data_IF_330341765607
#
_entry.id   IF_330341765607
#
_cell.length_a   1.000
_cell.length_b   1.000
_cell.length_c   1.000
_cell.angle_alpha   90.00
_cell.angle_beta   90.00
_cell.angle_gamma   90.00
#
_symmetry.space_group_name_H-M   'P 1'
#
loop_
_entity.id
_entity.type
_entity.pdbx_description
1 polymer ?
#
# COMPACT_ATOMS: atom_id res chain seq x y z
N UNK A 1 -5.53 14.00 2.48
CA UNK A 1 -4.53 13.80 1.65
C UNK A 1 -3.77 13.11 1.92
N UNK A 2 -3.22 12.24 0.59
CA UNK A 2 -2.56 11.49 0.38
C UNK A 2 -1.09 11.75 0.04
N UNK A 3 -0.02 11.33 0.29
CA UNK A 3 1.25 11.46 0.14
C UNK A 3 2.02 10.02 0.00
N UNK A 4 3.02 10.58 -1.19
CA UNK A 4 4.26 9.57 -0.81
C UNK A 4 5.74 9.98 -0.23
N UNK A 5 5.66 9.51 0.76
CA UNK A 5 6.59 10.01 1.86
C UNK A 5 8.26 9.37 1.42
N UNK A 6 8.40 8.17 1.28
CA UNK A 6 9.51 7.58 0.27
C UNK A 6 9.25 6.57 -1.26
N UNK A 7 9.68 7.39 -1.82
CA UNK A 7 9.44 7.11 -3.72
C UNK A 7 10.86 6.10 -4.06
N UNK A 8 10.68 4.87 -4.28
CA UNK A 8 11.63 3.64 -4.83
C UNK A 8 12.93 3.54 -4.21
N UNK A 9 12.88 3.58 -2.71
CA UNK A 9 13.77 2.95 -1.95
C UNK A 9 14.08 1.80 -2.16
N UNK A 10 15.52 1.62 -1.98
CA UNK A 10 16.25 0.09 -1.71
C UNK A 10 16.33 -0.02 -0.78
N UNK A 11 15.25 -1.39 -0.61
CA UNK A 11 15.68 -2.21 1.11
C UNK A 11 16.51 -3.25 1.07
N UNK A 12 17.31 -3.51 1.56
CA UNK A 12 18.60 -4.97 1.62
C UNK A 12 18.03 -5.70 2.66
N UNK A 13 17.45 -7.21 1.96
CA UNK A 13 17.17 -8.36 3.07
C UNK A 13 18.37 -9.36 3.07
N UNK A 14 18.73 -10.40 3.52
CA UNK A 14 19.59 -11.45 3.48
C UNK A 14 20.10 -11.83 2.32
N UNK A 15 18.41 -12.03 1.26
CA UNK A 15 18.79 -12.56 0.01
C UNK A 15 18.56 -11.84 -1.10
N UNK A 16 17.74 -10.50 -0.76
CA UNK A 16 17.04 -10.03 -2.09
C UNK A 16 17.28 -8.75 -1.90
N UNK A 17 17.13 -7.34 -2.38
CA UNK A 17 16.95 -6.33 -2.69
C UNK A 17 15.35 -5.86 -2.85
N UNK A 18 14.67 -5.16 -2.14
CA UNK A 18 13.49 -4.67 -2.84
C UNK A 18 13.57 -3.41 -3.28
N UNK A 19 12.55 -3.03 -3.78
CA UNK A 19 12.24 -1.77 -4.59
C UNK A 19 10.68 -1.45 -3.54
N UNK A 20 10.66 -0.33 -2.62
CA UNK A 20 9.85 -0.08 -1.59
C UNK A 20 9.23 1.10 -1.51
N UNK A 21 7.66 1.49 -1.79
CA UNK A 21 7.58 3.08 -1.89
C UNK A 21 6.82 3.13 -0.93
N UNK A 22 6.44 4.35 -0.19
CA UNK A 22 5.60 4.46 1.34
C UNK A 22 4.85 5.68 0.71
N UNK A 23 3.81 5.13 1.17
CA UNK A 23 2.42 5.98 0.75
C UNK A 23 1.55 6.32 1.94
N UNK A 24 1.41 7.68 2.44
CA UNK A 24 0.47 7.84 3.68
C UNK A 24 -0.64 8.43 3.31
N UNK A 25 -1.16 8.64 4.60
CA UNK A 25 -3.01 9.27 4.41
C UNK A 25 -3.15 9.83 5.40
N UNK A 26 -3.86 11.01 6.61
CA UNK A 26 -4.50 11.21 7.42
C UNK A 26 -5.85 10.83 7.19
N UNK A 27 -6.48 10.20 8.11
CA UNK A 27 -7.79 9.33 7.64
C UNK A 27 -8.93 10.37 8.61
N UNK A 28 -10.37 10.04 8.09
CA UNK A 28 -10.91 11.89 8.98
C UNK A 28 -11.63 10.88 10.07
N UNK A 29 -11.92 11.65 11.07
CA UNK A 29 -12.30 10.67 12.56
C UNK A 29 -13.60 10.20 12.65
N UNK A 30 -14.38 10.35 11.11
CA UNK A 30 -15.22 9.45 11.11
C UNK A 30 -15.59 8.29 10.27
N UNK A 31 -13.80 7.78 10.36
CA UNK A 31 -13.76 6.48 9.44
C UNK A 31 -13.45 5.50 10.28
N UNK A 32 -13.93 4.39 10.45
CA UNK A 32 -13.47 3.44 11.03
C UNK A 32 -12.43 2.51 10.56
N UNK A 33 -11.41 2.28 11.66
CA UNK A 33 -10.09 1.15 10.91
C UNK A 33 -10.55 0.40 10.13
N UNK A 34 -11.67 -0.51 10.40
CA UNK A 34 -12.38 -1.60 9.65
C UNK A 34 -12.73 -1.37 8.35
N UNK A 35 -13.17 -0.16 8.02
CA UNK A 35 -13.73 0.40 7.06
C UNK A 35 -12.68 -0.03 6.03
N UNK A 36 -11.49 0.98 6.87
CA UNK A 36 -9.85 0.85 5.57
C UNK A 36 -9.28 -0.38 5.00
N UNK A 37 -9.93 -1.40 6.42
CA UNK A 37 -8.90 -2.69 5.96
C UNK A 37 -9.72 -3.28 4.56
N UNK A 38 -11.19 -3.12 4.78
CA UNK A 38 -12.24 -3.56 3.64
C UNK A 38 -12.08 -3.33 2.60
N UNK A 39 -11.78 -1.76 2.00
CA UNK A 39 -11.28 -0.97 1.12
C UNK A 39 -9.52 -1.19 0.34
N UNK A 40 -8.59 -1.49 1.68
CA UNK A 40 -7.69 -2.10 1.34
C UNK A 40 -7.30 -3.59 0.02
N UNK A 41 -8.02 -4.30 1.27
CA UNK A 41 -8.02 -5.58 1.24
C UNK A 41 -8.41 -6.10 -0.31
N UNK A 42 -7.99 -7.21 -0.77
CA UNK A 42 -6.47 -7.80 -0.82
C UNK A 42 -4.89 -6.54 -1.58
N UNK A 43 -4.53 -6.50 -1.17
CA UNK A 43 -3.35 -5.51 -1.32
C UNK A 43 -2.61 -5.31 -2.61
N UNK A 44 -2.80 -4.53 -3.06
CA UNK A 44 -2.69 -4.20 -4.78
C UNK A 44 -1.38 -4.63 -5.10
N UNK A 45 -0.43 -4.57 -4.45
CA UNK A 45 0.85 -5.11 -4.72
C UNK A 45 1.39 -6.62 -4.84
N UNK A 46 0.47 -7.11 -4.36
CA UNK A 46 0.44 -9.00 -4.60
C UNK A 46 -0.81 -9.70 -5.42
N UNK A 47 -1.34 -8.40 -6.00
CA UNK A 47 -2.39 -8.86 -7.05
C UNK A 47 -2.31 -8.67 -8.40
N UNK A 48 -2.36 -7.06 -8.41
CA UNK A 48 -2.03 -6.23 -9.66
C UNK A 48 -2.83 -5.37 -9.85
N UNK A 49 -2.81 -4.43 -10.99
CA UNK A 49 -3.84 -3.33 -11.55
C UNK A 49 -4.39 -3.68 -13.28
N UNK A 50 -5.83 -3.34 -13.28
CA UNK A 50 -6.55 -3.41 -12.53
C UNK A 50 -7.38 -4.80 -11.37
N UNK A 51 -7.16 -4.05 -10.27
CA UNK A 51 -7.54 -5.50 -9.31
C UNK A 51 -8.66 -6.40 -9.39
N UNK A 52 -9.56 -5.61 -9.55
CA UNK A 52 -10.77 -6.83 -10.26
C UNK A 52 -10.19 -7.91 -11.42
N UNK A 53 -9.52 -7.30 -12.36
CA UNK A 53 -9.40 -7.85 -12.76
C UNK A 53 -7.90 -8.64 -13.39
N UNK A 54 -7.05 -8.06 -12.46
CA UNK A 54 -6.01 -9.23 -11.86
C UNK A 54 -6.16 -10.24 -10.86
N UNK A 55 -7.32 -10.55 -10.18
CA UNK A 55 -7.83 -11.68 -9.53
C UNK A 55 -8.80 -12.74 -10.10
#
# INVERSE_FOLDING_TARGET
SVRVSNLFEVQSFETVHQMVSTVEAKIEEKVESIDIIKNCFPMGSMTGAPKIAAM
#
